data_IF_568141685926
#
_entry.id   IF_568141685926
#
_cell.length_a   1.000
_cell.length_b   1.000
_cell.length_c   1.000
_cell.angle_alpha   90.00
_cell.angle_beta   90.00
_cell.angle_gamma   90.00
#
_symmetry.space_group_name_H-M   'P 1'
#
loop_
_entity.id
_entity.type
_entity.pdbx_description
1 polymer ?
#
# COMPACT_ATOMS: atom_id res chain seq x y z
N UNK A 1 -4.43 18.91 2.47
CA UNK A 1 -5.36 18.69 1.16
C UNK A 1 -5.35 17.10 1.19
N UNK A 2 -5.93 16.56 1.10
CA UNK A 2 -6.02 15.35 0.59
C UNK A 2 -6.62 14.99 -0.56
N UNK A 3 -5.27 13.72 -1.39
CA UNK A 3 -5.45 13.16 -2.20
C UNK A 3 -5.70 11.86 -2.51
N UNK A 4 -7.34 11.59 -2.66
CA UNK A 4 -7.41 9.97 -2.93
C UNK A 4 -7.43 9.36 -4.27
N UNK A 5 -7.60 8.27 -4.33
CA UNK A 5 -7.29 7.15 -5.65
C UNK A 5 -8.68 7.83 -6.05
N UNK A 6 -8.78 7.51 -7.08
CA UNK A 6 -9.95 6.81 -8.17
C UNK A 6 -10.47 6.26 -7.61
N UNK A 7 -12.16 6.00 -7.99
CA UNK A 7 -12.69 4.75 -7.59
C UNK A 7 -12.77 3.62 -8.38
N UNK A 8 -12.28 4.23 -9.30
CA UNK A 8 -12.75 3.03 -10.87
C UNK A 8 -10.87 2.75 -11.35
N UNK A 9 -10.08 3.39 -10.97
CA UNK A 9 -8.88 3.43 -10.96
C UNK A 9 -8.42 4.32 -12.24
N UNK A 10 -7.03 4.53 -12.44
CA UNK A 10 -6.36 5.70 -13.70
C UNK A 10 -7.28 5.56 -14.83
N UNK A 11 -7.31 4.24 -15.58
CA UNK A 11 -7.98 3.96 -16.74
C UNK A 11 -9.09 3.37 -16.85
N UNK A 12 -9.83 2.94 -16.00
CA UNK A 12 -11.07 1.79 -15.78
C UNK A 12 -10.44 0.26 -16.42
N UNK A 13 -8.82 0.10 -15.84
CA UNK A 13 -8.58 -1.21 -16.26
C UNK A 13 -8.06 -2.03 -15.61
N UNK A 14 -8.16 -1.47 -14.29
CA UNK A 14 -7.37 -2.23 -13.36
C UNK A 14 -8.80 -2.28 -11.66
N UNK A 15 -8.22 -2.90 -10.87
CA UNK A 15 -9.03 -2.60 -9.38
C UNK A 15 -7.92 -1.70 -8.99
N UNK A 16 -6.86 -1.12 -8.80
CA UNK A 16 -5.90 -0.35 -8.71
C UNK A 16 -5.79 0.61 -9.32
N UNK A 17 -5.32 1.84 -8.39
CA UNK A 17 -4.27 2.93 -9.28
C UNK A 17 -2.98 3.18 -9.72
N UNK A 18 -2.37 4.10 -10.00
CA UNK A 18 -0.93 3.40 -10.58
C UNK A 18 0.16 3.58 -9.37
N UNK A 19 -0.25 4.04 -7.93
CA UNK A 19 0.92 4.11 -7.35
C UNK A 19 0.78 2.71 -6.03
N UNK A 20 -0.44 1.77 -6.41
CA UNK A 20 -1.02 0.85 -6.02
C UNK A 20 -1.84 0.76 -5.00
N UNK A 21 -2.51 1.78 -4.72
CA UNK A 21 -3.83 1.87 -3.96
C UNK A 21 -5.11 1.34 -4.35
N UNK A 22 -5.73 0.75 -3.83
CA UNK A 22 -6.56 -0.30 -4.32
C UNK A 22 -8.07 0.53 -4.77
N UNK A 23 -8.52 0.79 -6.08
CA UNK A 23 -10.10 1.34 -5.84
C UNK A 23 -10.59 1.78 -4.88
N UNK A 24 -11.47 3.32 -4.69
CA UNK A 24 -12.04 3.25 -3.31
C UNK A 24 -12.55 4.74 -3.24
N UNK A 25 -13.00 4.85 -2.12
CA UNK A 25 -13.03 6.61 -2.06
C UNK A 25 -13.12 6.71 -0.45
N UNK A 26 -12.66 8.03 -0.15
CA UNK A 26 -12.79 8.45 1.02
C UNK A 26 -14.10 8.76 1.63
N UNK A 27 -14.06 8.15 3.03
CA UNK A 27 -15.59 8.66 4.03
C UNK A 27 -14.76 9.50 5.43
N UNK A 28 -15.60 10.49 5.32
CA UNK A 28 -15.27 11.70 6.17
C UNK A 28 -16.66 11.82 7.18
N UNK A 29 -16.10 12.01 8.60
CA UNK A 29 -17.20 12.24 9.50
C UNK A 29 -17.13 13.68 10.06
N UNK A 30 -17.86 13.84 10.13
CA UNK A 30 -17.81 15.90 10.47
C UNK A 30 -19.25 16.14 11.19
N UNK A 31 -18.16 17.00 12.44
CA UNK A 31 -19.23 17.97 13.46
C UNK A 31 -19.11 19.54 13.12
N UNK A 32 -20.32 20.11 12.85
CA UNK A 32 -19.98 21.24 12.43
C UNK A 32 -19.24 21.68 11.31
N UNK A 33 -18.12 22.46 11.64
CA UNK A 33 -17.03 22.56 10.50
C UNK A 33 -15.94 21.93 10.60
N UNK A 34 -15.64 20.65 11.58
CA UNK A 34 -14.75 20.41 11.57
C UNK A 34 -14.66 18.88 11.23
N UNK A 35 -13.88 18.37 10.50
CA UNK A 35 -13.24 16.90 10.46
C UNK A 35 -13.20 16.13 11.50
N UNK A 36 -13.74 15.35 12.07
CA UNK A 36 -13.01 14.64 12.96
C UNK A 36 -12.42 12.83 13.03
N UNK A 37 -12.74 12.66 11.82
CA UNK A 37 -12.43 11.53 11.35
C UNK A 37 -11.97 11.47 9.48
N UNK A 38 -11.27 10.67 9.07
CA UNK A 38 -11.91 10.05 7.67
C UNK A 38 -10.82 9.27 7.41
N UNK A 39 -11.25 8.05 6.60
CA UNK A 39 -10.72 6.59 6.26
C UNK A 39 -10.98 6.68 4.74
N UNK A 40 -10.12 5.95 4.18
CA UNK A 40 -10.17 5.21 2.40
C UNK A 40 -10.97 3.70 2.88
N UNK A 41 -11.61 3.84 1.90
CA UNK A 41 -12.94 2.97 1.64
C UNK A 41 -12.45 2.23 0.20
N UNK A 42 -11.90 0.91 0.20
CA UNK A 42 -11.66 0.18 -0.95
C UNK A 42 -12.94 -0.67 -1.49
N UNK A 43 -13.25 -0.56 -2.97
CA UNK A 43 -14.62 -0.66 -3.20
C UNK A 43 -14.62 -2.08 -3.47
N UNK A 44 -13.72 -3.19 -3.15
CA UNK A 44 -13.93 -4.10 -3.26
C UNK A 44 -13.42 -5.38 -1.75
N UNK A 45 -12.58 -4.07 -1.08
CA UNK A 45 -11.80 -5.13 0.47
C UNK A 45 -12.59 -4.36 1.36
N UNK A 46 -12.39 -5.00 2.93
CA UNK A 46 -12.59 -4.34 3.99
C UNK A 46 -12.14 -2.90 4.05
N UNK A 47 -12.73 -2.50 5.22
CA UNK A 47 -12.18 -1.10 5.66
C UNK A 47 -11.14 -0.90 6.06
N UNK A 48 -10.50 -1.71 6.52
CA UNK A 48 -9.28 -2.47 7.65
C UNK A 48 -8.44 -2.97 6.23
N UNK A 49 -8.59 -2.99 5.24
CA UNK A 49 -7.36 -3.48 4.51
C UNK A 49 -6.98 -1.92 4.07
N UNK A 50 -6.00 -1.32 4.72
CA UNK A 50 -5.18 -0.23 4.72
C UNK A 50 -3.99 -0.61 4.17
N UNK A 51 -3.54 -1.51 3.80
CA UNK A 51 -1.77 -1.67 3.91
C UNK A 51 -1.62 -3.11 2.82
N UNK A 52 -0.96 -3.12 1.82
CA UNK A 52 -0.11 -4.21 1.09
C UNK A 52 1.54 -4.16 1.37
N UNK A 53 2.03 -5.36 2.17
CA UNK A 53 3.11 -6.34 1.81
C UNK A 53 3.99 -6.54 1.03
N UNK A 54 4.65 -6.05 0.80
CA UNK A 54 6.14 -6.97 -0.45
C UNK A 54 7.31 -6.78 0.08
N UNK A 55 8.23 -7.71 -0.19
CA UNK A 55 9.51 -8.17 -0.23
C UNK A 55 10.70 -7.35 -0.83
N UNK A 56 11.41 -6.76 -0.25
CA UNK A 56 12.61 -5.97 -1.17
C UNK A 56 13.13 -7.11 -1.91
N UNK A 57 13.63 -7.02 -3.30
CA UNK A 57 13.71 -8.29 -4.17
C UNK A 57 12.81 -8.40 -4.99
N UNK A 58 11.75 -8.51 -4.56
CA UNK A 58 10.44 -9.40 -5.50
C UNK A 58 10.21 -8.45 -6.48
N UNK A 59 9.85 -9.32 -7.60
CA UNK A 59 9.96 -8.86 -8.82
C UNK A 59 8.28 -9.36 -9.29
N UNK A 60 8.25 -7.71 -9.83
CA UNK A 60 6.45 -8.37 -10.64
C UNK A 60 6.55 -7.69 -11.94
N UNK A 61 6.40 -9.06 -13.20
CA UNK A 61 6.52 -8.71 -14.55
C UNK A 61 7.52 -7.85 -15.05
N UNK A 62 8.80 -8.46 -14.71
CA UNK A 62 9.88 -7.47 -14.78
C UNK A 62 10.24 -5.98 -14.22
N UNK A 63 9.55 -5.79 -12.73
CA UNK A 63 9.85 -5.02 -12.05
C UNK A 63 9.98 -5.09 -10.66
N UNK A 64 11.21 -4.79 -10.52
CA UNK A 64 11.72 -4.87 -8.79
C UNK A 64 11.84 -4.07 -7.89
N UNK A 65 11.20 -4.45 -6.64
CA UNK A 65 11.98 -3.42 -5.34
C UNK A 65 13.33 -3.44 -5.30
N UNK A 66 13.39 -1.97 -5.48
CA UNK A 66 14.97 -1.91 -5.36
C UNK A 66 15.80 -2.40 -3.77
N UNK A 67 15.70 -3.01 -2.99
CA UNK A 67 15.77 -3.74 -1.87
C UNK A 67 16.61 -5.02 -1.36
N UNK A 68 17.31 -5.15 -0.19
CA UNK A 68 17.51 -6.31 -0.23
C UNK A 68 16.13 -7.27 0.15
N UNK A 69 16.19 -8.85 -0.14
CA UNK A 69 15.20 -9.55 0.31
C UNK A 69 14.66 -9.81 1.74
N UNK A 70 15.71 -9.15 3.07
CA UNK A 70 15.56 -8.91 4.20
C UNK A 70 14.08 -7.67 4.38
N UNK A 71 14.43 -6.59 3.68
CA UNK A 71 13.30 -5.44 3.68
C UNK A 71 11.75 -5.70 3.55
N UNK A 72 10.90 -4.96 4.10
CA UNK A 72 9.87 -5.27 4.40
C UNK A 72 9.54 -3.94 4.08
N UNK A 73 8.57 -3.77 2.91
CA UNK A 73 8.11 -3.03 2.20
C UNK A 73 6.57 -3.14 2.42
N UNK A 74 5.97 -1.64 2.82
CA UNK A 74 4.50 -1.53 3.21
C UNK A 74 3.84 -0.47 2.35
N UNK A 75 3.00 -0.48 1.56
CA UNK A 75 2.47 0.26 0.74
C UNK A 75 1.15 0.40 1.61
N UNK A 76 0.90 1.94 2.39
CA UNK A 76 0.04 2.03 3.36
C UNK A 76 -0.84 3.25 2.64
N UNK A 77 -1.56 3.20 2.02
CA UNK A 77 -2.59 4.23 1.03
C UNK A 77 -3.26 5.13 2.03
N UNK A 78 -2.95 6.40 1.48
CA UNK A 78 -4.03 6.82 2.46
C UNK A 78 -3.52 8.17 4.02
N UNK A 79 -1.94 7.38 3.87
CA UNK A 79 -1.22 7.69 4.69
C UNK A 79 -0.54 9.25 4.42
N UNK A 80 -0.57 9.65 5.84
CA UNK A 80 0.05 11.50 6.20
C UNK A 80 1.01 11.26 6.75
N UNK A 81 1.54 12.74 7.18
CA UNK A 81 2.88 12.65 8.18
C UNK A 81 2.97 12.51 9.67
N UNK A 82 1.61 12.84 10.18
CA UNK A 82 0.80 12.37 11.01
C UNK A 82 0.81 10.53 11.96
N UNK A 83 0.53 10.12 10.25
CA UNK A 83 0.90 8.47 10.82
C UNK A 83 1.99 7.67 11.32
N UNK A 84 1.74 7.12 11.98
CA UNK A 84 3.03 5.79 12.76
C UNK A 84 2.46 4.33 11.76
N UNK A 85 4.16 4.27 11.24
CA UNK A 85 3.94 2.99 10.72
C UNK A 85 5.31 1.82 11.30
N UNK A 86 4.27 0.84 11.64
CA UNK A 86 5.33 -0.09 13.30
C UNK A 86 5.47 -1.33 12.38
N UNK A 87 6.99 -2.00 12.15
CA UNK A 87 7.44 -3.06 11.61
C UNK A 87 7.30 -4.06 13.15
N UNK A 88 6.28 -5.55 13.69
CA UNK A 88 6.33 -5.57 14.17
C UNK A 88 6.98 -6.97 14.23
N UNK A 89 8.08 -7.89 15.28
CA UNK A 89 8.60 -8.89 14.92
C UNK A 89 7.54 -9.81 16.30
N UNK A 90 7.61 -10.76 15.83
CA UNK A 90 6.30 -11.47 17.23
C UNK A 90 5.67 -11.20 18.05
N UNK A 91 4.70 -10.61 17.28
CA UNK A 91 3.52 -9.48 18.21
C UNK A 91 4.27 -8.18 18.88
N UNK A 92 5.71 -8.18 18.65
CA UNK A 92 5.56 -6.99 19.16
C UNK A 92 6.67 -5.75 18.64
N UNK A 93 6.20 -4.51 18.46
CA UNK A 93 6.40 -4.05 17.51
C UNK A 93 8.16 -3.07 17.73
N UNK A 94 8.94 -3.34 16.79
CA UNK A 94 10.54 -3.33 17.28
C UNK A 94 11.04 -1.84 16.68
N UNK A 95 10.06 -1.80 15.47
CA UNK A 95 10.82 -0.73 14.67
C UNK A 95 10.31 0.39 14.27
N UNK A 96 10.19 1.87 14.15
CA UNK A 96 9.72 2.20 12.77
C UNK A 96 9.88 2.47 12.01
N UNK A 97 8.96 2.48 10.60
CA UNK A 97 9.03 1.98 9.51
C UNK A 97 9.51 3.71 9.04
N UNK A 98 10.27 3.37 7.37
CA UNK A 98 10.95 4.92 6.80
C UNK A 98 10.06 4.92 5.73
N UNK A 99 8.76 6.26 5.80
CA UNK A 99 8.45 6.87 4.58
C UNK A 99 9.53 7.13 3.44
N UNK A 100 9.22 5.79 2.35
CA UNK A 100 10.35 6.49 1.04
C UNK A 100 9.05 6.85 -0.15
N UNK A 101 9.53 7.83 -0.96
CA UNK A 101 8.52 8.48 -1.76
C UNK A 101 9.49 8.90 -3.30
N UNK A 102 10.47 8.59 -3.31
CA UNK A 102 11.31 8.00 -4.33
C UNK A 102 10.97 6.90 -5.57
N UNK A 103 10.37 6.17 -5.47
CA UNK A 103 10.57 4.33 -5.96
C UNK A 103 8.86 4.44 -6.22
N UNK A 104 8.62 3.45 -7.66
CA UNK A 104 7.15 3.03 -7.64
C UNK A 104 7.12 2.09 -6.98
N UNK A 105 5.54 1.67 -6.83
CA UNK A 105 5.23 0.10 -6.45
C UNK A 105 5.20 -0.88 -7.21
N UNK A 106 6.28 -1.41 -7.30
CA UNK A 106 7.00 -2.36 -8.30
C UNK A 106 5.47 -3.44 -9.00
N UNK A 107 4.98 -3.68 -8.03
CA UNK A 107 3.53 -4.84 -7.82
C UNK A 107 2.37 -3.82 -9.10
N UNK A 108 2.22 -2.74 -8.41
CA UNK A 108 1.11 -1.94 -9.50
C UNK A 108 1.75 -1.87 -10.78
N UNK A 109 2.99 -1.48 -11.08
CA UNK A 109 3.84 -1.00 -12.02
C UNK A 109 3.94 -2.32 -13.17
N UNK A 110 4.64 -3.52 -12.57
CA UNK A 110 4.05 -5.25 -12.71
C UNK A 110 2.97 -5.00 -13.71
N UNK A 111 1.89 -4.72 -12.86
CA UNK A 111 0.35 -5.11 -13.36
C UNK A 111 0.10 -4.16 -14.92
N UNK A 112 0.35 -2.77 -14.65
CA UNK A 112 0.01 -2.29 -15.65
C UNK A 112 0.67 -2.12 -16.93
N UNK A 113 2.45 -2.18 -16.46
CA UNK A 113 2.64 -1.92 -17.93
C UNK A 113 3.51 -3.23 -18.18
N UNK A 114 3.92 -4.50 -17.25
CA UNK A 114 4.42 -5.44 -17.69
C UNK A 114 2.89 -6.39 -18.09
N UNK A 115 2.36 -6.30 -17.64
CA UNK A 115 0.64 -7.42 -17.96
C UNK A 115 -0.07 -6.71 -18.67
N UNK A 116 -0.27 -5.91 -18.47
CA UNK A 116 -1.22 -5.28 -19.48
C UNK A 116 -0.99 -4.00 -20.02
N UNK A 117 0.43 -4.15 -20.45
CA UNK A 117 1.05 -3.50 -21.80
C UNK A 117 0.92 -1.70 -21.65
N UNK A 118 0.62 -1.15 -20.36
CA UNK A 118 0.25 0.27 -20.11
C UNK A 118 1.78 1.10 -20.38
N UNK A 119 1.64 2.49 -20.81
CA UNK A 119 2.45 3.10 -21.06
C UNK A 119 3.58 3.58 -19.76
N UNK A 120 4.21 4.93 -19.49
CA UNK A 120 5.12 5.18 -18.84
C UNK A 120 4.18 5.77 -18.08
N UNK A 121 3.45 6.31 -17.87
CA UNK A 121 2.57 7.10 -17.37
C UNK A 121 2.37 6.33 -15.78
N UNK A 122 2.43 5.41 -15.78
CA UNK A 122 2.09 4.25 -14.44
C UNK A 122 3.44 4.24 -13.66
N UNK A 123 4.63 4.40 -13.93
CA UNK A 123 6.26 4.51 -13.33
C UNK A 123 6.23 5.64 -12.68
N UNK A 124 5.20 6.13 -11.78
CA UNK A 124 5.03 7.77 -11.54
C UNK A 124 5.69 7.02 -9.47
N UNK A 125 6.06 8.30 -8.98
CA UNK A 125 6.51 7.30 -7.53
C UNK A 125 5.34 7.30 -6.52
N UNK A 126 5.32 6.42 -5.60
CA UNK A 126 4.68 6.18 -4.87
C UNK A 126 4.83 7.34 -3.74
N UNK A 127 4.15 7.71 -3.05
CA UNK A 127 4.27 8.70 -1.88
C UNK A 127 3.82 8.05 -0.01
N UNK A 128 3.49 6.80 -0.59
CA UNK A 128 3.19 6.29 0.71
C UNK A 128 3.73 4.94 1.14
N UNK A 129 4.54 4.85 0.66
CA UNK A 129 5.47 3.27 0.78
C UNK A 129 6.80 3.53 2.10
N UNK A 130 6.48 2.19 2.69
CA UNK A 130 7.47 2.27 4.15
C UNK A 130 8.04 1.27 3.98
N UNK A 131 9.49 1.31 4.25
CA UNK A 131 10.17 0.42 4.50
C UNK A 131 10.94 0.11 5.81
N UNK A 132 11.38 -1.06 6.21
CA UNK A 132 12.23 -1.53 7.33
C UNK A 132 13.03 -3.12 7.02
N UNK A 133 14.20 -3.07 7.70
CA UNK A 133 14.58 -4.22 7.93
C UNK A 133 14.31 -5.10 9.18
N UNK A 134 13.53 -6.03 9.29
CA UNK A 134 13.60 -6.49 10.92
C UNK A 134 15.04 -7.03 11.56
N UNK A 135 14.41 -6.92 12.78
CA UNK A 135 15.96 -7.21 13.20
C UNK A 135 16.32 -9.10 13.55
N UNK A 136 14.99 -9.88 12.97
CA UNK A 136 15.02 -11.18 13.05
C UNK A 136 14.23 -11.46 11.77
N UNK A 137 14.82 -12.07 10.59
CA UNK A 137 14.29 -12.19 9.19
C UNK A 137 13.12 -13.76 9.70
N UNK A 138 13.51 -14.39 10.69
CA UNK A 138 12.74 -15.31 10.80
C UNK A 138 11.60 -15.06 11.87
N UNK A 139 11.67 -14.16 12.50
CA UNK A 139 10.45 -13.23 13.14
C UNK A 139 9.06 -14.00 12.09
N UNK A 140 8.07 -13.91 12.91
CA UNK A 140 6.59 -13.83 12.44
C UNK A 140 6.14 -11.94 11.90
N UNK A 141 6.18 -11.64 11.08
CA UNK A 141 6.37 -10.12 10.85
C UNK A 141 4.57 -9.63 10.20
N UNK A 142 4.81 -8.80 10.82
CA UNK A 142 3.54 -7.45 10.85
C UNK A 142 3.65 -6.11 10.78
N UNK A 143 3.53 -5.67 10.00
CA UNK A 143 3.05 -3.91 10.04
C UNK A 143 2.07 -3.54 10.08
N UNK A 144 1.79 -2.42 11.36
CA UNK A 144 0.63 -1.66 12.19
C UNK A 144 1.28 -0.54 11.72
N UNK A 145 -0.11 -0.03 11.40
CA UNK A 145 -0.14 1.93 10.97
C UNK A 145 -1.33 2.52 11.90
N UNK A 146 -1.25 3.09 12.50
CA UNK A 146 -1.74 3.96 13.17
C UNK A 146 -2.01 5.50 12.57
N UNK A 147 -3.25 5.81 12.49
CA UNK A 147 -3.75 7.32 11.97
C UNK A 147 -3.58 8.43 12.76
N UNK A 148 -3.83 9.46 12.19
CA UNK A 148 -4.42 10.56 13.36
C UNK A 148 -5.13 10.70 14.10
N UNK A 149 -6.03 9.61 14.00
CA UNK A 149 -7.51 9.90 15.21
C UNK A 149 -7.27 8.28 16.26
N UNK A 150 -6.24 7.89 15.59
CA UNK A 150 -5.58 6.42 16.67
C UNK A 150 -6.47 5.01 15.93
N UNK A 151 -6.83 5.46 15.05
CA UNK A 151 -7.56 4.01 14.14
C UNK A 151 -6.37 3.45 14.12
N UNK A 152 -6.50 1.88 14.11
CA UNK A 152 -5.12 0.92 14.16
C UNK A 152 -5.64 0.12 12.82
N UNK A 153 -4.76 -0.59 11.80
CA UNK A 153 -4.34 -1.25 10.49
C UNK A 153 -3.71 -1.98 11.07
N UNK A 154 -3.17 -3.68 10.27
CA UNK A 154 -2.36 -4.55 10.50
C UNK A 154 -2.54 -5.29 9.15
N UNK A 155 -1.24 -5.43 8.93
CA UNK A 155 -1.43 -7.04 7.59
C UNK A 155 0.46 -7.17 8.18
N UNK A 156 -0.26 -8.48 7.92
CA UNK A 156 1.14 -10.10 7.94
C UNK A 156 1.13 -10.37 7.05
N UNK A 157 0.08 -10.40 5.88
CA UNK A 157 0.37 -11.68 4.37
C UNK A 157 0.82 -10.67 3.61
N UNK A 158 2.27 -11.02 3.39
CA UNK A 158 2.70 -10.34 1.56
C UNK A 158 2.30 -11.05 0.42
N UNK A 159 2.24 -10.42 -0.16
CA UNK A 159 1.45 -10.53 -1.44
C UNK A 159 2.95 -11.15 -2.13
N UNK A 160 2.46 -12.20 -2.94
CA UNK A 160 3.51 -13.38 -3.45
C UNK A 160 4.10 -12.57 -5.02
N UNK A 161 5.50 -12.78 -5.69
CA UNK A 161 5.52 -12.35 -6.79
C UNK A 161 4.81 -12.77 -7.97
N UNK A 162 4.28 -11.75 -8.51
CA UNK A 162 3.43 -11.85 -9.98
C UNK A 162 1.97 -12.37 -9.01
N UNK A 163 1.70 -12.22 -8.26
CA UNK A 163 -0.02 -12.65 -7.70
C UNK A 163 -0.43 -11.14 -7.87
N UNK A 164 -1.21 -11.09 -9.23
CA UNK A 164 -2.09 -9.74 -9.32
C UNK A 164 -3.63 -9.99 -9.32
N UNK A 165 -3.88 -10.81 -8.03
CA UNK A 165 -5.27 -11.28 -8.21
C UNK A 165 -5.93 -10.04 -7.40
N UNK A 166 -5.53 -9.30 -7.04
CA UNK A 166 -5.95 -7.88 -5.99
C UNK A 166 -6.01 -6.60 -7.13
N UNK A 167 -5.43 -7.14 -8.02
CA UNK A 167 -5.06 -5.54 -9.33
C UNK A 167 -6.28 -6.15 -9.95
N UNK A 168 -6.79 -7.06 -10.58
CA UNK A 168 -7.64 -7.42 -11.16
C UNK A 168 -9.60 -6.66 -11.58
N UNK A 169 -9.44 -5.81 -12.23
CA UNK A 169 -11.01 -5.60 -11.90
C UNK A 169 -11.99 -6.50 -12.61
N UNK A 170 -13.05 -7.02 -11.33
CA UNK A 170 -14.01 -8.08 -11.36
C UNK A 170 -14.72 -8.10 -13.06
N UNK A 171 -14.67 -9.09 -13.52
CA UNK A 171 -15.03 -9.51 -14.96
C UNK A 171 -16.57 -9.39 -14.68
N UNK A 172 -17.85 -8.35 -14.95
CA UNK A 172 -19.38 -8.07 -14.89
C UNK A 172 -19.86 -9.12 -16.00
#
# INVERSE_FOLDING_TARGET
EHIHGAPCGVFWHSALNGDGTPNGYAVYDVEGAAITDWRYKSSLHDESFQIRLHRGGDTHSGFTYPYTPKTVIANVWNADPEWRVTLCENGVETKAMTLVTTYTDAWSVGYHVGVLGRGDNYKSPCKHMYVAEPNDVRAALKVVAVDRWGNRYEQSEFTAPDDFTDARSPVY
#
